data_IF_228336510342
#
_entry.id   IF_228336510342
#
_cell.length_a   1.000
_cell.length_b   1.000
_cell.length_c   1.000
_cell.angle_alpha   90.00
_cell.angle_beta   90.00
_cell.angle_gamma   90.00
#
_symmetry.space_group_name_H-M   'P 1'
#
loop_
_entity.id
_entity.type
_entity.pdbx_description
1 polymer ?
#
# COMPACT_ATOMS: atom_id res chain seq x y z
N UNK A 1 16.69 10.20 -10.68
CA UNK A 1 15.51 10.60 -11.38
C UNK A 1 15.85 11.25 -12.72
N UNK A 2 16.45 12.26 -12.57
CA UNK A 2 16.73 13.02 -13.85
C UNK A 2 16.97 12.17 -15.64
N UNK A 3 18.24 11.39 -14.92
CA UNK A 3 19.15 10.24 -15.32
C UNK A 3 17.95 9.35 -16.28
N UNK A 4 17.18 8.90 -15.68
CA UNK A 4 15.80 8.02 -15.90
C UNK A 4 14.95 8.44 -16.76
N UNK A 5 15.09 9.55 -16.43
CA UNK A 5 13.67 10.45 -17.31
C UNK A 5 14.43 10.52 -18.53
N UNK A 6 15.59 10.94 -19.03
CA UNK A 6 16.20 10.90 -20.45
C UNK A 6 16.17 9.66 -20.51
N UNK A 7 17.02 8.40 -20.14
CA UNK A 7 17.31 7.26 -20.58
C UNK A 7 15.57 6.56 -21.19
N UNK A 8 14.49 7.08 -20.38
CA UNK A 8 13.34 5.99 -20.95
C UNK A 8 12.51 6.73 -21.55
N UNK A 9 12.66 7.99 -21.85
CA UNK A 9 11.86 9.18 -22.14
C UNK A 9 11.92 9.97 -23.72
N UNK A 10 13.44 10.00 -23.73
CA UNK A 10 14.22 10.05 -24.96
C UNK A 10 14.92 9.30 -25.41
N UNK A 11 16.02 8.54 -24.74
CA UNK A 11 16.99 7.61 -25.67
C UNK A 11 16.19 6.23 -25.98
N UNK A 12 15.71 5.80 -24.78
CA UNK A 12 15.12 4.56 -25.72
C UNK A 12 14.09 4.68 -26.49
N UNK A 13 13.14 5.57 -26.78
CA UNK A 13 12.44 5.80 -27.50
C UNK A 13 13.01 5.99 -28.91
N UNK A 14 14.09 7.14 -29.53
CA UNK A 14 14.67 7.34 -30.24
C UNK A 14 15.82 6.27 -30.61
N UNK A 15 16.11 5.47 -29.93
CA UNK A 15 17.26 4.31 -30.46
C UNK A 15 16.24 2.87 -30.90
N UNK A 16 15.17 2.76 -30.54
CA UNK A 16 14.08 2.08 -30.39
C UNK A 16 13.45 2.51 -32.38
N UNK A 17 13.24 3.77 -32.28
CA UNK A 17 13.26 4.42 -33.88
C UNK A 17 13.80 4.58 -34.41
N UNK A 18 15.42 4.74 -34.44
CA UNK A 18 16.40 4.31 -35.23
C UNK A 18 16.45 2.87 -35.70
N UNK A 19 16.03 2.01 -34.65
CA UNK A 19 16.41 0.34 -35.16
C UNK A 19 15.25 0.43 -36.25
N UNK A 20 14.13 1.03 -36.69
CA UNK A 20 13.18 0.55 -37.40
C UNK A 20 13.41 0.53 -38.90
N UNK A 21 13.76 -0.08 -39.49
CA UNK A 21 14.10 -0.24 -41.35
C UNK A 21 12.95 0.70 -41.99
N UNK A 22 14.15 1.09 -42.69
CA UNK A 22 13.15 2.47 -43.65
C UNK A 22 11.97 1.31 -45.00
N UNK A 23 11.07 2.21 -45.00
CA UNK A 23 10.04 1.38 -45.83
C UNK A 23 10.03 1.30 -46.74
N UNK A 24 10.74 0.71 -47.60
CA UNK A 24 11.22 -0.56 -48.84
C UNK A 24 12.00 -1.58 -48.27
N UNK A 25 12.26 -1.96 -47.06
CA UNK A 25 13.09 -2.78 -47.09
C UNK A 25 12.08 -4.01 -45.96
N UNK A 26 12.00 -5.37 -47.06
CA UNK A 26 11.12 -5.99 -46.39
C UNK A 26 12.11 -6.75 -45.27
N UNK A 27 11.33 -7.05 -44.35
CA UNK A 27 11.91 -7.59 -42.78
C UNK A 27 11.56 -8.80 -42.90
N UNK A 28 12.21 -9.91 -43.62
CA UNK A 28 12.52 -11.20 -43.46
C UNK A 28 12.42 -11.55 -42.33
N UNK A 29 11.20 -12.32 -42.11
CA UNK A 29 10.58 -13.22 -41.32
C UNK A 29 11.03 -14.28 -40.49
N UNK A 30 12.57 -14.58 -40.71
CA UNK A 30 13.69 -14.90 -40.02
C UNK A 30 14.84 -13.91 -38.96
N UNK A 31 14.17 -12.68 -38.84
CA UNK A 31 15.47 -11.19 -38.74
C UNK A 31 14.73 -11.08 -37.02
N UNK A 32 13.78 -12.10 -35.98
CA UNK A 32 13.49 -12.11 -35.28
C UNK A 32 14.87 -12.50 -34.21
N UNK A 33 14.85 -11.42 -33.22
CA UNK A 33 16.22 -11.83 -32.13
C UNK A 33 16.02 -13.27 -31.68
N UNK A 34 16.68 -14.16 -31.97
CA UNK A 34 17.29 -15.16 -30.91
C UNK A 34 16.87 -14.89 -29.27
N UNK A 35 17.65 -13.96 -29.29
CA UNK A 35 17.49 -13.87 -27.41
C UNK A 35 16.12 -13.81 -26.86
N UNK A 36 15.47 -12.75 -27.82
CA UNK A 36 14.24 -12.46 -27.78
C UNK A 36 12.69 -13.68 -27.69
N UNK A 37 13.32 -14.51 -28.79
CA UNK A 37 12.61 -15.79 -29.21
C UNK A 37 12.63 -16.89 -27.76
N UNK A 38 13.70 -16.93 -27.35
CA UNK A 38 14.14 -18.17 -26.13
C UNK A 38 13.56 -17.80 -24.81
N UNK A 39 13.60 -16.30 -24.46
CA UNK A 39 13.23 -15.28 -23.37
C UNK A 39 11.33 -15.30 -23.63
N UNK A 40 11.10 -15.15 -24.71
CA UNK A 40 9.39 -15.43 -24.82
C UNK A 40 8.86 -16.63 -24.89
N UNK A 41 9.06 -17.31 -25.25
CA UNK A 41 8.65 -18.97 -25.49
C UNK A 41 9.14 -19.91 -24.77
N UNK A 42 10.39 -19.85 -23.62
CA UNK A 42 10.15 -20.87 -23.01
C UNK A 42 10.83 -20.65 -21.07
N UNK A 43 10.66 -19.04 -21.38
CA UNK A 43 10.53 -18.50 -19.78
C UNK A 43 9.49 -17.66 -19.59
N UNK A 44 8.98 -16.81 -20.25
CA UNK A 44 7.45 -15.69 -19.82
C UNK A 44 6.36 -16.69 -20.38
N UNK A 45 6.15 -17.05 -21.23
CA UNK A 45 4.93 -18.03 -22.16
C UNK A 45 4.60 -19.13 -20.76
N UNK A 46 5.53 -20.07 -20.51
CA UNK A 46 5.31 -21.05 -19.34
C UNK A 46 5.25 -20.60 -17.92
N UNK A 47 5.83 -19.36 -17.42
CA UNK A 47 5.18 -18.89 -16.66
C UNK A 47 4.03 -17.81 -16.35
N UNK A 48 3.82 -17.25 -17.62
CA UNK A 48 2.32 -16.95 -17.41
C UNK A 48 0.63 -17.90 -17.81
N UNK A 49 1.57 -19.29 -18.63
CA UNK A 49 0.44 -20.34 -17.93
C UNK A 49 0.22 -20.82 -17.08
N UNK A 50 1.49 -20.73 -15.74
CA UNK A 50 1.12 -21.26 -14.05
C UNK A 50 0.83 -20.45 -13.15
N UNK A 51 1.18 -18.72 -13.71
CA UNK A 51 0.26 -17.81 -13.21
C UNK A 51 -1.08 -17.60 -13.63
N UNK A 52 -1.86 -17.75 -14.67
CA UNK A 52 -2.87 -18.66 -15.29
C UNK A 52 -3.43 -19.42 -14.24
N UNK A 53 -2.98 -20.63 -14.21
CA UNK A 53 -3.55 -22.02 -13.18
C UNK A 53 -3.62 -20.97 -12.00
N UNK A 54 -2.73 -20.85 -11.29
CA UNK A 54 -2.88 -20.22 -10.00
C UNK A 54 -3.65 -19.05 -9.96
N UNK A 55 -3.92 -18.28 -10.40
CA UNK A 55 -5.38 -16.96 -10.39
C UNK A 55 -6.60 -18.10 -10.45
N UNK A 56 -6.51 -19.14 -11.27
CA UNK A 56 -8.15 -19.53 -11.63
C UNK A 56 -8.06 -20.52 -10.03
N UNK A 57 -7.11 -21.18 -9.63
CA UNK A 57 -7.67 -21.65 -8.49
C UNK A 57 -7.85 -20.43 -7.22
N UNK A 58 -7.26 -19.15 -7.37
CA UNK A 58 -7.83 -18.36 -6.44
C UNK A 58 -9.00 -17.88 -6.92
N UNK A 59 -9.39 -17.92 -7.87
CA UNK A 59 -11.12 -17.60 -8.86
C UNK A 59 -11.98 -18.67 -8.06
N UNK A 60 -11.69 -20.06 -8.09
CA UNK A 60 -12.05 -20.99 -7.72
C UNK A 60 -12.59 -20.82 -5.99
N UNK A 61 -11.62 -20.53 -5.42
CA UNK A 61 -11.20 -20.15 -4.01
C UNK A 61 -12.59 -19.16 -3.83
N UNK A 62 -12.40 -18.47 -4.56
CA UNK A 62 -13.08 -16.78 -4.68
C UNK A 62 -14.90 -17.22 -4.53
N UNK A 63 -15.21 -18.24 -5.80
CA UNK A 63 -16.45 -18.84 -5.89
C UNK A 63 -16.88 -19.02 -4.40
N UNK A 64 -16.08 -20.66 -4.22
CA UNK A 64 -16.72 -21.43 -3.34
C UNK A 64 -17.34 -20.85 -1.69
N UNK A 65 -15.85 -19.72 -1.56
CA UNK A 65 -16.09 -18.95 -0.46
C UNK A 65 -16.94 -17.92 -0.19
N UNK A 66 -17.86 -18.08 -1.66
CA UNK A 66 -18.18 -16.04 -1.56
C UNK A 66 -17.48 -15.07 -1.02
N UNK A 67 -16.51 -15.11 -0.69
CA UNK A 67 -15.80 -13.97 -0.24
C UNK A 67 -14.69 -13.17 -1.38
N UNK A 68 -14.92 -12.07 -1.18
CA UNK A 68 -14.45 -11.35 -2.77
C UNK A 68 -13.30 -10.91 -2.44
N UNK A 69 -12.25 -11.39 -3.05
CA UNK A 69 -11.05 -10.96 -2.55
C UNK A 69 -10.82 -9.34 -2.10
N UNK A 70 -10.13 -9.30 -1.10
CA UNK A 70 -9.84 -7.91 -0.96
C UNK A 70 -8.65 -6.91 -1.70
N UNK A 71 -9.14 -5.68 -1.99
CA UNK A 71 -8.48 -5.25 -3.77
C UNK A 71 -7.44 -5.13 -4.27
N UNK A 72 -6.36 -6.26 -3.09
CA UNK A 72 -5.33 -6.52 -3.98
C UNK A 72 -5.12 -7.18 -5.25
N UNK A 73 -6.09 -8.03 -5.49
CA UNK A 73 -6.49 -9.37 -6.64
C UNK A 73 -7.03 -8.01 -7.55
N UNK A 74 -7.33 -7.24 -7.83
CA UNK A 74 -8.05 -6.47 -8.88
C UNK A 74 -6.41 -5.66 -9.57
N UNK A 75 -5.43 -5.11 -8.78
CA UNK A 75 -4.33 -4.86 -9.37
C UNK A 75 -3.04 -5.54 -9.61
N UNK A 76 -3.14 -6.94 -9.28
CA UNK A 76 -2.43 -7.97 -9.40
C UNK A 76 -3.10 -9.31 -10.99
N UNK A 77 -4.48 -8.98 -10.99
CA UNK A 77 -5.00 -9.57 -12.42
C UNK A 77 -4.89 -8.49 -13.36
N UNK A 78 -4.90 -7.13 -13.09
CA UNK A 78 -4.58 -6.15 -14.33
C UNK A 78 -3.26 -5.88 -14.75
N UNK A 79 -2.21 -5.92 -13.69
CA UNK A 79 -0.78 -5.84 -14.69
C UNK A 79 -0.44 -7.20 -15.48
N UNK A 80 -0.64 -8.16 -14.59
CA UNK A 80 -0.78 -9.90 -15.38
C UNK A 80 -1.27 -9.36 -16.71
N UNK A 81 -2.76 -9.21 -16.90
CA UNK A 81 -3.30 -8.88 -18.30
C UNK A 81 -2.73 -8.14 -18.77
N UNK A 82 -1.68 -7.22 -18.46
CA UNK A 82 -1.39 -5.89 -19.29
C UNK A 82 0.21 -6.30 -20.08
N UNK A 83 0.94 -7.04 -18.73
CA UNK A 83 1.93 -7.99 -19.16
C UNK A 83 2.03 -8.98 -20.61
N UNK A 84 0.79 -9.76 -20.75
CA UNK A 84 0.42 -10.23 -21.25
C UNK A 84 0.17 -10.16 -22.46
N UNK A 85 -0.69 -9.17 -22.50
CA UNK A 85 -1.11 -8.51 -24.09
C UNK A 85 0.34 -7.94 -24.51
N UNK A 86 1.03 -7.76 -24.13
CA UNK A 86 2.67 -7.36 -24.49
C UNK A 86 2.91 -8.47 -25.34
N UNK A 87 3.29 -9.41 -24.48
CA UNK A 87 3.77 -10.91 -24.23
C UNK A 87 3.15 -11.42 -25.82
N UNK A 88 1.84 -11.26 -26.23
CA UNK A 88 1.19 -11.37 -27.63
C UNK A 88 1.18 -10.64 -28.46
N UNK A 89 1.62 -9.33 -28.20
CA UNK A 89 2.46 -8.08 -29.26
C UNK A 89 3.28 -8.93 -29.65
N UNK A 90 4.40 -9.29 -28.63
CA UNK A 90 5.95 -9.33 -29.28
C UNK A 90 5.71 -10.68 -29.83
N UNK A 91 4.72 -11.90 -29.23
CA UNK A 91 5.29 -13.32 -29.93
C UNK A 91 4.33 -13.26 -31.37
N UNK A 92 3.32 -12.45 -31.74
CA UNK A 92 2.59 -12.17 -32.73
C UNK A 92 3.19 -12.89 -34.16
N UNK A 93 4.33 -12.08 -34.18
CA UNK A 93 5.17 -12.78 -35.49
C UNK A 93 5.57 -13.89 -35.89
N UNK A 94 6.05 -14.62 -34.54
CA UNK A 94 5.69 -16.11 -34.58
C UNK A 94 5.15 -17.04 -34.61
N UNK A 95 3.50 -16.38 -35.04
CA UNK A 95 2.23 -17.32 -34.50
C UNK A 95 1.82 -18.42 -36.02
N UNK A 96 3.27 -18.14 -36.72
CA UNK A 96 2.96 -18.82 -38.31
C UNK A 96 3.98 -20.17 -38.37
N UNK A 97 5.16 -19.42 -37.84
CA UNK A 97 6.37 -20.38 -37.23
C UNK A 97 6.36 -21.40 -36.57
N UNK A 98 5.11 -21.03 -35.11
CA UNK A 98 5.79 -21.59 -34.04
C UNK A 98 4.11 -21.94 -33.18
N UNK A 99 3.68 -23.59 -33.69
CA UNK A 99 2.22 -24.34 -33.34
C UNK A 99 2.29 -23.52 -32.05
N UNK A 100 2.93 -24.33 -30.73
CA UNK A 100 3.36 -23.89 -29.24
C UNK A 100 2.58 -22.40 -29.05
N UNK A 101 3.10 -21.06 -29.97
CA UNK A 101 2.75 -19.45 -29.50
C UNK A 101 1.47 -19.84 -30.33
N UNK A 102 1.04 -20.21 -31.05
CA UNK A 102 -0.18 -20.29 -31.70
C UNK A 102 -1.27 -20.26 -30.66
N UNK A 103 -1.18 -22.00 -30.22
CA UNK A 103 -2.07 -22.29 -29.17
C UNK A 103 -2.02 -21.63 -27.88
N UNK A 104 -1.01 -21.08 -27.28
CA UNK A 104 -1.07 -20.92 -25.87
C UNK A 104 -2.26 -19.49 -26.39
N UNK A 105 -1.89 -18.74 -27.54
CA UNK A 105 -2.32 -17.41 -27.60
C UNK A 105 -4.04 -17.87 -27.83
N UNK A 106 -4.07 -18.48 -28.63
CA UNK A 106 -5.32 -18.92 -28.61
C UNK A 106 -6.40 -19.25 -27.38
N UNK A 107 -5.44 -20.15 -26.44
CA UNK A 107 -6.90 -20.45 -25.22
C UNK A 107 -6.43 -19.25 -24.43
N UNK A 108 -5.02 -18.45 -24.84
CA UNK A 108 -5.31 -17.36 -23.02
C UNK A 108 -6.11 -16.47 -23.32
N UNK A 109 -6.12 -15.87 -24.97
CA UNK A 109 -7.37 -14.62 -24.74
C UNK A 109 -8.39 -15.14 -24.77
N UNK A 110 -9.39 -16.65 -24.33
CA UNK A 110 -10.26 -16.94 -23.71
C UNK A 110 -10.01 -16.86 -22.38
N UNK A 111 -9.28 -17.66 -21.69
CA UNK A 111 -8.72 -17.92 -20.40
C UNK A 111 -9.08 -16.71 -19.48
N UNK A 112 -8.81 -15.36 -20.02
CA UNK A 112 -8.33 -14.16 -19.76
C UNK A 112 -9.54 -13.70 -19.44
N UNK A 113 -10.65 -13.23 -20.04
CA UNK A 113 -11.68 -12.50 -19.99
C UNK A 113 -12.58 -13.36 -18.85
N UNK A 114 -13.12 -14.31 -18.32
CA UNK A 114 -13.11 -15.17 -16.72
C UNK A 114 -12.18 -14.20 -15.82
N UNK A 115 -11.37 -13.96 -15.88
CA UNK A 115 -10.76 -13.31 -14.98
C UNK A 115 -10.60 -12.12 -14.70
N UNK A 116 -10.70 -11.04 -16.01
CA UNK A 116 -11.03 -9.65 -16.18
C UNK A 116 -12.26 -9.35 -15.41
N UNK A 117 -13.31 -10.38 -15.80
CA UNK A 117 -14.64 -10.52 -15.35
C UNK A 117 -14.93 -9.86 -13.93
N UNK A 118 -13.71 -10.98 -12.77
CA UNK A 118 -13.61 -10.93 -11.43
C UNK A 118 -12.92 -9.76 -10.72
N UNK A 119 -12.12 -9.21 -11.74
CA UNK A 119 -11.55 -8.08 -11.54
C UNK A 119 -12.26 -6.88 -11.82
N UNK A 120 -13.25 -6.64 -12.49
CA UNK A 120 -14.09 -5.49 -12.54
C UNK A 120 -15.11 -5.66 -11.84
N UNK A 121 -15.47 -6.78 -11.30
CA UNK A 121 -16.46 -6.79 -10.05
C UNK A 121 -15.71 -6.72 -9.04
N UNK A 122 -14.71 -6.75 -8.83
CA UNK A 122 -13.35 -6.89 -7.04
C UNK A 122 -13.54 -5.04 -7.22
N UNK A 123 -13.23 -4.50 -8.59
CA UNK A 123 -12.79 -2.83 -8.46
C UNK A 123 -14.39 -2.15 -8.43
N UNK A 124 -15.29 -2.76 -8.96
CA UNK A 124 -16.58 -1.68 -9.27
C UNK A 124 -17.50 -2.10 -7.28
N UNK A 125 -17.08 -3.22 -6.82
CA UNK A 125 -17.46 -2.93 -5.11
C UNK A 125 -16.97 -1.81 -4.23
N UNK A 126 -15.34 -1.75 -4.95
CA UNK A 126 -14.55 -0.33 -4.15
C UNK A 126 -15.25 0.67 -4.75
N UNK A 127 -15.23 1.01 -6.24
CA UNK A 127 -15.73 1.98 -6.58
C UNK A 127 -17.37 2.31 -6.18
N UNK A 128 -18.41 1.74 -5.71
CA UNK A 128 -19.63 1.75 -4.76
C UNK A 128 -19.09 2.11 -3.63
N UNK A 129 -18.05 1.38 -3.02
CA UNK A 129 -17.88 1.83 -1.40
C UNK A 129 -17.15 2.94 -1.00
N UNK A 130 -16.37 3.41 -2.63
CA UNK A 130 -15.41 5.30 -2.26
C UNK A 130 -15.42 5.66 -2.71
N UNK A 131 -16.47 6.14 -4.04
CA UNK A 131 -16.40 6.33 -5.48
C UNK A 131 -15.04 6.23 -6.36
N UNK A 132 -14.85 6.59 -7.56
CA UNK A 132 -13.90 6.88 -7.92
C UNK A 132 -12.77 8.02 -7.99
N UNK A 133 -11.43 7.08 -7.76
CA UNK A 133 -10.44 7.89 -7.84
C UNK A 133 -9.74 8.00 -8.97
N UNK A 134 -8.14 8.42 -8.71
CA UNK A 134 -7.60 8.31 -10.25
C UNK A 134 -6.49 6.81 -10.41
N UNK A 135 -6.36 5.82 -9.30
CA UNK A 135 -6.16 4.49 -9.02
C UNK A 135 -6.85 3.64 -9.84
N UNK A 136 -8.20 4.24 -9.14
CA UNK A 136 -9.71 3.15 -9.76
C UNK A 136 -9.70 3.77 -11.61
N UNK A 137 -9.88 4.57 -11.34
CA UNK A 137 -10.21 5.02 -12.84
C UNK A 137 -9.13 4.35 -13.64
N UNK A 138 -7.80 4.32 -13.54
CA UNK A 138 -6.68 3.80 -14.17
C UNK A 138 -6.57 2.00 -14.53
N UNK A 139 -7.35 1.13 -13.25
CA UNK A 139 -7.82 0.47 -13.40
C UNK A 139 -8.66 -0.45 -14.36
N UNK A 140 -9.67 0.19 -13.98
CA UNK A 140 -11.29 0.11 -15.02
C UNK A 140 -10.49 0.37 -16.61
N UNK A 141 -10.06 1.40 -16.59
CA UNK A 141 -9.49 2.03 -17.72
C UNK A 141 -8.61 0.93 -18.83
N UNK A 142 -7.62 0.57 -18.06
CA UNK A 142 -6.25 -0.26 -18.56
C UNK A 142 -7.21 -1.97 -18.52
N UNK A 143 -7.72 -1.94 -17.81
CA UNK A 143 -9.09 -2.82 -17.70
C UNK A 143 -9.66 -3.50 -18.73
N UNK A 144 -10.50 -2.57 -19.02
CA UNK A 144 -11.27 -2.08 -20.20
C UNK A 144 -10.11 -2.29 -21.76
N UNK A 145 -9.49 -1.36 -22.11
CA UNK A 145 -8.14 -1.58 -22.91
C UNK A 145 -7.79 -3.36 -23.20
N UNK A 146 -7.30 -4.20 -22.08
CA UNK A 146 -7.35 -4.64 -22.01
C UNK A 146 -8.13 -5.73 -22.73
N UNK A 147 -9.45 -5.93 -21.91
CA UNK A 147 -10.41 -6.51 -22.48
C UNK A 147 -10.61 -6.63 -24.05
N UNK A 148 -11.04 -5.21 -24.45
CA UNK A 148 -11.06 -5.00 -25.78
C UNK A 148 -10.22 -5.30 -26.86
N UNK A 149 -8.90 -5.74 -26.58
CA UNK A 149 -7.97 -5.97 -26.99
C UNK A 149 -7.71 -7.65 -27.25
N UNK A 150 -8.18 -8.29 -26.46
CA UNK A 150 -8.70 -9.73 -26.39
C UNK A 150 -10.00 -9.82 -26.91
N UNK A 151 -11.15 -9.23 -26.81
CA UNK A 151 -11.89 -9.38 -27.88
C UNK A 151 -11.91 -8.78 -29.72
N UNK A 152 -10.86 -8.09 -29.64
CA UNK A 152 -10.48 -7.64 -30.77
C UNK A 152 -9.53 -8.77 -31.51
N UNK A 153 -8.73 -9.65 -30.95
CA UNK A 153 -7.91 -10.91 -31.25
C UNK A 153 -8.51 -12.20 -31.56
N UNK A 154 -10.21 -12.31 -30.73
CA UNK A 154 -10.97 -13.18 -30.22
C UNK A 154 -11.91 -12.96 -32.04
N UNK A 155 -12.26 -12.12 -32.54
CA UNK A 155 -13.17 -11.77 -33.47
C UNK A 155 -12.66 -11.34 -34.63
N UNK A 156 -11.60 -10.42 -34.58
CA UNK A 156 -10.78 -9.91 -36.09
C UNK A 156 -10.28 -11.09 -36.90
N UNK A 157 -11.26 -11.02 -38.28
CA UNK A 157 -10.54 -11.98 -39.31
C UNK A 157 -9.04 -11.80 -39.66
N UNK A 158 -8.49 -10.03 -40.02
CA UNK A 158 -7.21 -9.99 -40.10
C UNK A 158 -6.70 -8.83 -39.12
N UNK A 159 -6.11 -9.57 -38.39
CA UNK A 159 -5.33 -9.21 -37.38
C UNK A 159 -4.19 -8.16 -37.52
N UNK A 160 -4.30 -6.87 -36.96
CA UNK A 160 -3.02 -6.19 -37.19
C UNK A 160 -2.41 -5.66 -35.97
N UNK A 161 -1.42 -6.14 -35.94
CA UNK A 161 -0.46 -5.90 -34.76
C UNK A 161 -0.78 -4.59 -34.06
N UNK A 162 -0.44 -3.43 -34.72
CA UNK A 162 -0.16 -2.41 -34.87
C UNK A 162 -1.49 -1.63 -33.80
N UNK A 163 -2.64 -2.20 -34.07
CA UNK A 163 -3.93 -1.95 -32.95
C UNK A 163 -3.66 -1.88 -31.56
N UNK A 164 -2.72 -2.48 -30.98
CA UNK A 164 -2.75 -2.74 -29.73
C UNK A 164 -1.60 -1.28 -29.37
N UNK A 165 -0.43 -0.73 -29.71
CA UNK A 165 0.07 0.38 -29.72
C UNK A 165 -0.49 1.43 -29.33
N UNK A 166 -1.08 1.61 -30.95
CA UNK A 166 -2.02 3.13 -31.22
C UNK A 166 -3.17 3.21 -30.12
N UNK A 167 -3.71 2.37 -30.10
CA UNK A 167 -5.24 2.00 -29.21
C UNK A 167 -4.58 2.45 -27.59
N UNK A 168 -3.62 2.00 -27.45
CA UNK A 168 -3.16 1.79 -26.10
C UNK A 168 -2.53 3.64 -25.87
N UNK A 169 -1.97 4.05 -26.74
CA UNK A 169 -1.59 5.88 -26.73
C UNK A 169 -2.23 6.20 -26.52
N UNK A 170 -3.47 6.22 -27.84
CA UNK A 170 -4.80 7.01 -27.79
C UNK A 170 -5.26 7.18 -26.64
N UNK A 171 -5.60 6.08 -25.63
CA UNK A 171 -5.97 6.01 -24.21
C UNK A 171 -5.19 6.64 -23.41
N UNK A 172 -4.25 6.16 -22.72
CA UNK A 172 -3.21 6.94 -22.27
C UNK A 172 -3.65 8.69 -22.35
N UNK A 173 -3.14 8.94 -23.88
CA UNK A 173 -3.67 10.58 -24.44
C UNK A 173 -5.15 10.80 -23.19
N UNK A 174 -5.73 10.21 -23.79
CA UNK A 174 -7.18 10.25 -23.27
C UNK A 174 -7.12 10.83 -21.81
N UNK A 175 -6.67 9.80 -20.93
CA UNK A 175 -6.94 9.81 -19.76
C UNK A 175 -6.47 10.82 -18.54
N UNK A 176 -5.54 11.30 -19.19
CA UNK A 176 -4.82 12.18 -19.08
C UNK A 176 -5.50 13.95 -19.52
N UNK A 177 -5.86 13.92 -20.25
CA UNK A 177 -6.46 15.28 -20.96
C UNK A 177 -7.95 15.41 -20.93
N UNK A 178 -8.35 16.59 -20.57
CA UNK A 178 -9.94 16.50 -20.94
C UNK A 178 -10.60 16.69 -20.08
N UNK A 179 -12.42 16.04 -20.09
CA UNK A 179 -13.40 15.96 -18.80
C UNK A 179 -13.41 14.55 -18.71
N UNK A 180 -12.86 13.51 -19.54
CA UNK A 180 -13.15 12.38 -19.59
C UNK A 180 -11.46 11.66 -18.68
N UNK A 181 -10.48 12.92 -18.26
CA UNK A 181 -9.44 12.32 -17.22
C UNK A 181 -9.64 11.86 -16.01
N UNK A 182 -8.87 11.30 -15.64
CA UNK A 182 -8.84 10.74 -14.40
C UNK A 182 -8.70 11.63 -13.50
N UNK A 183 -8.01 12.77 -13.22
CA UNK A 183 -8.58 13.61 -12.36
C UNK A 183 -9.86 14.23 -12.34
N UNK A 184 -10.44 14.83 -14.04
CA UNK A 184 -11.68 15.63 -14.00
C UNK A 184 -12.56 14.52 -13.39
N UNK A 185 -12.74 13.31 -13.79
CA UNK A 185 -13.67 11.91 -13.58
C UNK A 185 -13.96 11.73 -12.05
N UNK A 186 -12.47 11.79 -11.60
CA UNK A 186 -12.54 11.83 -9.73
C UNK A 186 -12.98 12.72 -9.49
N UNK A 187 -12.40 13.92 -9.35
CA UNK A 187 -13.18 15.05 -8.85
C UNK A 187 -14.54 15.41 -8.87
N UNK A 188 -15.13 14.93 -10.07
CA UNK A 188 -16.95 15.18 -10.30
C UNK A 188 -17.10 13.72 -9.34
N UNK A 189 -16.89 13.11 -9.11
CA UNK A 189 -17.10 11.45 -8.71
C UNK A 189 -17.10 11.81 -7.31
N UNK A 190 -16.04 12.27 -6.99
CA UNK A 190 -16.09 12.62 -4.86
C UNK A 190 -17.05 14.14 -4.71
N UNK A 191 -16.92 15.19 -5.51
CA UNK A 191 -17.81 16.18 -5.72
C UNK A 191 -19.53 15.82 -5.76
N UNK A 192 -20.06 15.09 -6.56
CA UNK A 192 -21.31 14.52 -6.39
C UNK A 192 -21.91 13.82 -5.09
N UNK A 193 -20.48 13.11 -4.89
CA UNK A 193 -20.95 12.00 -3.03
C UNK A 193 -20.69 13.03 -2.03
N UNK A 194 -19.82 13.73 -2.02
CA UNK A 194 -19.89 15.08 -0.83
C UNK A 194 -21.04 15.56 -0.83
N UNK A 195 -21.80 16.36 -2.03
CA UNK A 195 -22.96 16.81 -1.92
C UNK A 195 -24.16 15.82 -1.48
N UNK A 196 -23.86 14.44 -2.28
CA UNK A 196 -25.11 13.65 -1.54
C UNK A 196 -25.43 13.91 -0.14
N UNK A 197 -23.82 13.57 0.60
CA UNK A 197 -23.56 13.42 2.20
C UNK A 197 -24.11 14.63 2.46
N UNK A 198 -23.86 15.63 2.52
CA UNK A 198 -24.58 17.36 2.66
C UNK A 198 -25.84 16.95 2.87
N UNK A 199 -26.44 17.03 1.69
CA UNK A 199 -28.06 17.10 1.31
C UNK A 199 -28.68 16.05 1.89
N UNK A 200 -28.45 15.13 2.40
CA UNK A 200 -28.89 13.95 3.49
C UNK A 200 -28.93 14.28 4.81
N UNK A 201 -28.02 15.37 5.00
CA UNK A 201 -27.53 15.47 6.70
C UNK A 201 -28.00 16.96 6.81
N UNK A 202 -29.00 17.79 5.78
CA UNK A 202 -29.35 18.89 5.80
C UNK A 202 -28.02 20.14 6.50
N UNK A 203 -27.16 19.90 5.35
CA UNK A 203 -25.87 20.46 6.07
C UNK A 203 -25.79 21.77 4.73
N UNK A 204 -26.82 21.62 3.92
CA UNK A 204 -26.57 22.60 2.87
C UNK A 204 -27.09 24.29 3.22
N UNK A 205 -26.78 25.13 3.22
CA UNK A 205 -27.77 26.39 3.71
C UNK A 205 -26.49 27.85 3.11
N UNK A 206 -27.63 28.11 1.88
CA UNK A 206 -27.20 29.75 0.98
C UNK A 206 -25.70 28.63 0.36
N UNK A 207 -25.87 28.20 -0.20
CA UNK A 207 -24.73 27.07 -1.36
C UNK A 207 -23.61 26.95 -0.72
N UNK A 208 -24.15 27.03 0.30
CA UNK A 208 -22.35 26.62 1.21
C UNK A 208 -22.33 25.65 2.54
N UNK A 209 -21.21 24.93 3.15
CA UNK A 209 -21.79 23.93 3.98
C UNK A 209 -21.92 24.36 5.27
N UNK A 210 -23.05 24.35 6.11
CA UNK A 210 -23.19 24.69 7.45
C UNK A 210 -23.35 23.38 8.53
N UNK A 211 -23.14 23.61 9.92
CA UNK A 211 -23.42 22.85 10.73
C UNK A 211 -24.49 22.18 10.96
N UNK A 212 -24.59 20.41 10.99
CA UNK A 212 -25.88 19.71 10.87
C UNK A 212 -26.75 20.42 12.14
N UNK A 213 -28.09 19.90 11.84
CA UNK A 213 -29.08 20.34 12.59
C UNK A 213 -29.31 19.23 13.87
N UNK A 214 -28.90 18.10 13.81
CA UNK A 214 -28.83 16.81 14.19
C UNK A 214 -27.36 16.24 14.02
N UNK A 215 -27.17 15.28 15.39
CA UNK A 215 -26.41 14.46 14.88
C UNK A 215 -26.19 13.33 13.84
N UNK A 216 -25.26 14.00 12.84
CA UNK A 216 -24.85 12.85 11.83
C UNK A 216 -24.29 11.97 12.09
N UNK A 217 -24.87 10.73 10.70
CA UNK A 217 -24.17 9.04 11.60
C UNK A 217 -23.01 9.50 10.94
N UNK A 218 -22.06 8.07 11.89
CA UNK A 218 -20.39 8.19 11.92
C UNK A 218 -19.90 7.50 11.09
N UNK A 219 -20.51 7.07 10.07
CA UNK A 219 -20.15 6.52 8.66
C UNK A 219 -19.99 8.32 7.70
N UNK A 220 -21.19 8.80 7.94
CA UNK A 220 -21.41 10.17 7.05
C UNK A 220 -20.22 11.42 7.77
N UNK A 221 -20.00 11.38 8.76
CA UNK A 221 -18.10 11.91 9.26
C UNK A 221 -17.15 11.55 8.78
N UNK A 222 -16.98 10.48 9.06
CA UNK A 222 -15.65 9.76 8.40
C UNK A 222 -15.55 9.90 6.55
N UNK A 223 -16.39 9.57 5.91
CA UNK A 223 -16.89 9.94 4.48
C UNK A 223 -16.88 11.49 4.08
N UNK A 224 -17.20 12.10 4.68
CA UNK A 224 -16.43 13.96 4.04
C UNK A 224 -15.41 13.68 4.60
N UNK A 225 -14.59 13.05 5.86
CA UNK A 225 -13.63 13.57 6.31
C UNK A 225 -12.26 12.82 5.69
N UNK A 226 -12.95 12.19 4.79
CA UNK A 226 -12.08 11.16 3.72
C UNK A 226 -11.93 11.93 2.29
N UNK A 227 -13.25 12.81 1.92
CA UNK A 227 -13.10 13.05 1.10
C UNK A 227 -12.41 14.57 1.02
N UNK A 228 -12.68 15.15 2.05
CA UNK A 228 -11.72 16.12 1.94
C UNK A 228 -10.31 16.14 2.53
N UNK A 229 -9.44 15.59 3.24
CA UNK A 229 -8.28 14.67 2.81
C UNK A 229 -8.28 14.33 1.53
N UNK A 230 -8.68 13.56 0.58
CA UNK A 230 -8.66 13.22 -0.22
C UNK A 230 -8.49 14.54 -1.25
N UNK A 231 -9.52 15.79 -1.67
CA UNK A 231 -8.68 16.60 -1.85
C UNK A 231 -7.86 17.09 -1.71
N UNK A 232 -7.59 17.77 -0.20
CA UNK A 232 -6.44 17.99 0.40
C UNK A 232 -4.96 17.68 0.16
N UNK A 233 -4.81 16.16 -0.19
CA UNK A 233 -3.72 15.21 -0.76
C UNK A 233 -3.79 15.15 -2.30
N UNK A 234 -4.49 15.30 -2.91
CA UNK A 234 -4.45 14.77 -4.20
C UNK A 234 -5.18 16.27 -5.29
N UNK A 235 -5.40 16.95 -4.60
CA UNK A 235 -6.27 17.82 -5.64
C UNK A 235 -6.27 19.59 -4.62
N UNK A 236 -7.53 20.21 -5.00
CA UNK A 236 -7.29 21.47 -3.98
C UNK A 236 -8.61 21.47 -3.40
N UNK A 237 -8.31 22.32 -1.73
CA UNK A 237 -10.08 21.50 -1.13
C UNK A 237 -11.03 23.16 -2.37
N UNK A 238 -10.66 24.16 -2.72
CA UNK A 238 -11.54 24.62 -3.42
C UNK A 238 -12.57 24.45 -4.63
N UNK A 239 -11.82 23.44 -5.30
CA UNK A 239 -12.69 22.02 -6.24
C UNK A 239 -13.40 21.61 -5.50
N UNK A 240 -13.77 21.56 -3.84
CA UNK A 240 -15.24 21.23 -3.61
C UNK A 240 -16.23 22.18 -3.73
N UNK A 241 -17.50 21.49 -3.89
CA UNK A 241 -18.69 22.50 -4.37
C UNK A 241 -19.21 22.72 -3.15
N UNK A 242 -19.62 23.78 -2.70
CA UNK A 242 -19.94 24.06 -1.09
C UNK A 242 -19.14 24.60 0.12
N UNK A 243 -17.66 23.96 -0.37
CA UNK A 243 -16.89 24.07 0.73
C UNK A 243 -16.36 25.80 0.76
N UNK A 244 -15.63 26.63 1.59
CA UNK A 244 -15.43 27.99 1.54
C UNK A 244 -14.24 27.76 1.13
N UNK A 245 -13.90 28.81 0.16
CA UNK A 245 -12.17 28.83 -0.61
C UNK A 245 -11.03 29.31 0.18
N UNK A 246 -11.55 29.88 1.19
CA UNK A 246 -10.54 29.70 2.43
C UNK A 246 -10.31 29.15 3.29
N UNK A 247 -10.96 27.67 2.98
CA UNK A 247 -11.79 26.49 4.02
C UNK A 247 -9.64 25.61 4.28
N UNK A 248 -9.49 25.09 5.60
CA UNK A 248 -8.26 24.52 5.60
C UNK A 248 -8.82 23.25 6.62
N UNK A 249 -8.34 22.60 6.57
CA UNK A 249 -8.76 21.03 7.89
C UNK A 249 -8.61 21.53 9.02
N UNK A 250 -7.52 22.23 9.71
CA UNK A 250 -7.55 23.06 10.82
C UNK A 250 -9.12 23.42 11.34
N UNK A 251 -10.05 24.27 10.35
CA UNK A 251 -10.92 24.75 10.60
C UNK A 251 -12.51 23.80 10.84
N UNK A 252 -12.08 22.64 10.41
CA UNK A 252 -13.32 21.22 10.31
C UNK A 252 -14.52 21.58 10.95
N UNK A 253 -14.27 21.16 13.03
CA UNK A 253 -14.55 21.21 13.61
C UNK A 253 -15.61 22.76 13.73
N UNK A 254 -15.30 23.99 13.08
CA UNK A 254 -15.73 25.06 13.14
C UNK A 254 -17.02 25.16 11.82
N UNK A 255 -16.62 24.88 10.74
CA UNK A 255 -17.26 24.32 9.61
C UNK A 255 -18.50 23.55 10.06
N UNK A 256 -18.02 22.20 9.91
CA UNK A 256 -19.05 21.40 9.84
C UNK A 256 -19.23 20.42 11.22
N UNK A 257 -18.98 21.43 12.59
CA UNK A 257 -19.68 20.77 13.65
C UNK A 257 -19.00 19.77 14.68
N UNK A 258 -17.82 19.06 14.16
CA UNK A 258 -17.54 17.72 14.11
C UNK A 258 -15.92 17.78 14.00
N UNK A 259 -14.66 16.99 14.66
CA UNK A 259 -13.37 16.88 14.19
C UNK A 259 -14.15 15.99 13.20
N UNK A 260 -12.28 16.21 11.97
CA UNK A 260 -11.89 15.15 10.94
C UNK A 260 -11.70 13.75 11.45
N UNK A 261 -11.91 12.92 11.03
CA UNK A 261 -11.60 11.91 10.86
C UNK A 261 -11.05 11.22 10.12
N UNK A 262 -9.74 10.33 9.94
CA UNK A 262 -8.99 9.88 9.18
C UNK A 262 -9.03 8.55 9.37
N UNK A 263 -9.27 7.47 8.42
CA UNK A 263 -9.77 5.97 8.75
C UNK A 263 -7.88 5.37 9.03
N UNK A 264 -8.57 4.50 10.18
CA UNK A 264 -6.96 4.62 10.53
C UNK A 264 -6.79 4.83 11.52
N UNK A 265 -7.41 6.39 12.35
CA UNK A 265 -7.10 7.05 13.34
C UNK A 265 -8.41 7.22 13.81
N UNK A 266 -8.55 6.19 14.75
CA UNK A 266 -9.84 5.89 15.46
C UNK A 266 -9.17 7.03 16.83
N UNK A 267 -9.60 8.47 17.37
CA UNK A 267 -9.04 8.90 18.24
C UNK A 267 -9.65 8.16 20.10
N UNK A 268 -10.42 6.75 19.61
CA UNK A 268 -10.73 6.07 20.77
C UNK A 268 -10.18 4.47 20.33
N UNK A 269 -10.00 3.54 21.54
CA UNK A 269 -9.72 3.78 22.48
C UNK A 269 -8.20 2.87 22.63
N UNK A 270 -7.20 3.80 23.45
CA UNK A 270 -5.54 3.21 23.47
C UNK A 270 -4.38 3.15 22.92
N UNK A 271 -4.70 3.85 21.68
CA UNK A 271 -3.05 3.55 20.67
C UNK A 271 -2.44 4.66 21.15
N UNK A 272 -0.91 3.87 21.54
CA UNK A 272 -0.01 4.87 22.29
C UNK A 272 0.93 5.09 21.38
N UNK A 273 1.96 6.12 21.29
CA UNK A 273 3.27 6.40 20.76
C UNK A 273 4.25 7.51 21.61
N UNK A 274 5.24 6.74 22.31
CA UNK A 274 6.36 7.14 23.18
C UNK A 274 7.74 7.18 22.57
N UNK A 275 7.76 8.44 22.25
CA UNK A 275 9.45 8.77 21.76
C UNK A 275 10.12 9.70 22.93
N UNK A 276 11.84 8.94 22.85
CA UNK A 276 12.30 9.85 23.58
C UNK A 276 12.87 11.66 23.43
N UNK A 277 12.69 12.07 23.98
CA UNK A 277 13.36 13.62 23.88
C UNK A 277 14.53 13.59 23.30
N UNK A 278 15.53 13.97 22.14
CA UNK A 278 17.05 13.78 21.97
C UNK A 278 17.58 14.85 22.35
N UNK A 279 16.73 15.99 21.93
CA UNK A 279 16.91 17.17 21.94
C UNK A 279 17.71 17.94 22.96
N UNK A 280 16.87 17.47 24.28
CA UNK A 280 18.04 17.30 25.73
C UNK A 280 18.44 16.18 26.35
N UNK A 281 19.04 15.85 25.48
CA UNK A 281 19.99 14.09 25.71
C UNK A 281 20.61 14.29 27.05
N UNK A 282 20.32 13.89 27.99
CA UNK A 282 21.21 13.49 29.32
C UNK A 282 22.51 12.35 29.20
N UNK A 283 23.34 12.29 29.64
CA UNK A 283 24.29 11.30 29.32
C UNK A 283 23.84 10.43 30.27
N UNK A 284 24.01 9.08 29.68
CA UNK A 284 23.77 7.76 30.54
C UNK A 284 24.89 7.59 30.82
N UNK A 285 24.96 7.18 32.60
CA UNK A 285 26.04 6.70 33.01
C UNK A 285 25.58 4.93 33.11
N UNK A 286 27.00 4.66 32.74
CA UNK A 286 26.63 3.29 32.32
C UNK A 286 27.85 2.31 33.23
N UNK A 287 28.46 2.81 34.28
CA UNK A 287 29.22 2.68 35.41
C UNK A 287 28.44 1.66 36.47
N UNK A 288 29.05 0.11 36.16
CA UNK A 288 28.96 -0.68 37.39
C UNK A 288 27.94 -1.71 36.34
N UNK A 289 27.80 -1.41 35.20
CA UNK A 289 27.47 -2.58 34.09
C UNK A 289 28.92 -3.36 33.53
N UNK A 290 28.34 -4.17 33.07
CA UNK A 290 29.62 -5.08 32.22
C UNK A 290 29.15 -4.99 30.78
N UNK A 291 28.44 -4.90 30.03
CA UNK A 291 27.82 -5.23 28.62
C UNK A 291 26.49 -3.77 28.64
N UNK A 292 26.48 -3.62 27.52
CA UNK A 292 25.60 -2.96 26.50
C UNK A 292 25.15 -3.48 25.71
N UNK A 293 23.88 -3.62 25.32
CA UNK A 293 22.90 -4.03 24.28
C UNK A 293 22.46 -3.69 23.84
N UNK A 294 22.60 -3.36 21.71
CA UNK A 294 21.39 -2.29 21.27
C UNK A 294 20.36 -3.05 21.20
N UNK A 295 19.13 -2.94 21.13
CA UNK A 295 18.39 -3.38 20.39
C UNK A 295 17.21 -2.49 19.50
N UNK A 296 17.71 -1.45 18.96
CA UNK A 296 17.27 -0.93 18.33
C UNK A 296 16.65 -1.04 16.40
N UNK A 297 15.97 -0.63 15.78
CA UNK A 297 15.87 -0.79 14.67
C UNK A 297 15.77 -2.62 14.45
N UNK A 298 15.13 -3.10 15.17
CA UNK A 298 15.03 -4.31 15.07
C UNK A 298 13.49 -5.41 14.96
N UNK A 299 13.19 -5.25 13.68
CA UNK A 299 12.15 -6.37 12.94
C UNK A 299 11.87 -7.42 13.48
N UNK A 300 13.21 -8.45 13.98
CA UNK A 300 12.93 -9.67 13.74
C UNK A 300 13.56 -10.28 15.38
N UNK A 301 13.57 -11.24 15.52
CA UNK A 301 13.92 -12.09 16.99
C UNK A 301 15.74 -11.61 17.21
N UNK A 302 16.49 -10.81 17.70
CA UNK A 302 17.62 -10.84 17.94
C UNK A 302 18.43 -11.40 19.04
N UNK A 303 19.26 -12.36 19.02
CA UNK A 303 20.50 -12.52 19.86
C UNK A 303 21.64 -11.48 19.95
N UNK A 304 21.81 -11.16 21.25
CA UNK A 304 23.18 -10.68 20.94
C UNK A 304 24.09 -11.22 22.30
N UNK A 305 25.75 -11.81 22.35
CA UNK A 305 25.97 -12.62 23.08
C UNK A 305 27.45 -11.33 23.32
N UNK A 306 27.78 -10.96 24.54
CA UNK A 306 28.54 -10.45 25.42
C UNK A 306 29.15 -11.39 26.43
N UNK A 307 30.98 -12.34 25.88
CA UNK A 307 31.06 -13.19 26.89
C UNK A 307 30.28 -14.04 27.11
N UNK A 308 30.14 -14.29 28.53
CA UNK A 308 29.19 -15.61 28.71
C UNK A 308 27.69 -14.98 28.88
N UNK A 309 27.26 -13.99 28.61
CA UNK A 309 26.16 -13.27 28.66
C UNK A 309 25.94 -13.55 27.31
N UNK A 310 24.50 -13.28 27.18
CA UNK A 310 23.03 -13.59 26.09
C UNK A 310 22.39 -12.85 26.36
N UNK A 311 21.61 -12.19 25.67
CA UNK A 311 20.66 -11.44 26.05
C UNK A 311 19.60 -12.02 24.61
N UNK A 312 18.62 -12.51 24.51
CA UNK A 312 17.67 -12.73 23.40
C UNK A 312 16.19 -11.74 23.38
N UNK A 313 15.88 -11.46 22.88
CA UNK A 313 14.84 -10.45 22.47
C UNK A 313 13.96 -10.71 21.45
N UNK A 314 12.24 -11.26 21.68
CA UNK A 314 11.16 -11.81 21.01
C UNK A 314 10.19 -10.62 20.89
N UNK A 315 9.52 -10.46 19.40
CA UNK A 315 8.83 -9.73 19.31
C UNK A 315 7.59 -9.72 19.60
N UNK A 316 7.20 -10.55 19.51
CA UNK A 316 5.82 -11.97 19.52
C UNK A 316 5.25 -11.46 21.11
N UNK A 317 6.19 -11.86 22.16
CA UNK A 317 5.84 -11.41 23.20
C UNK A 317 6.58 -10.57 24.11
N UNK A 318 7.04 -9.31 23.82
CA UNK A 318 8.16 -8.55 24.18
C UNK A 318 8.71 -9.09 25.21
N UNK A 319 9.39 -10.24 24.94
CA UNK A 319 9.86 -10.75 26.19
C UNK A 319 11.55 -10.70 25.97
N UNK A 320 12.24 -10.30 27.35
CA UNK A 320 13.59 -10.15 27.02
C UNK A 320 14.01 -11.77 28.15
N UNK A 321 14.77 -12.26 27.16
CA UNK A 321 15.71 -13.85 28.14
C UNK A 321 17.07 -13.31 28.27
N UNK A 322 17.85 -13.70 29.79
CA UNK A 322 18.94 -13.39 29.70
C UNK A 322 19.78 -14.62 30.15
N UNK A 323 20.61 -15.09 29.30
CA UNK A 323 21.03 -16.18 29.69
C UNK A 323 22.87 -15.87 30.14
N UNK A 324 22.99 -16.75 31.23
CA UNK A 324 24.94 -16.83 31.35
C UNK A 324 25.22 -18.49 31.39
N UNK A 325 26.15 -18.36 30.61
CA UNK A 325 26.65 -19.79 30.18
C UNK A 325 25.27 -20.74 29.35
N UNK A 326 24.95 -20.21 29.06
CA UNK A 326 23.36 -21.05 28.50
C UNK A 326 22.43 -21.17 28.83
N UNK A 327 22.09 -20.94 30.65
CA UNK A 327 21.31 -20.96 31.24
C UNK A 327 20.63 -19.88 31.16
N UNK A 328 19.07 -19.82 31.45
CA UNK A 328 18.64 -18.58 31.56
C UNK A 328 18.36 -18.11 32.38
N UNK A 329 18.97 -16.98 33.15
CA UNK A 329 19.13 -16.60 34.60
C UNK A 329 18.31 -15.37 34.99
N UNK A 330 17.45 -14.88 33.94
CA UNK A 330 16.54 -13.56 34.17
C UNK A 330 15.20 -13.66 32.77
N UNK A 331 14.16 -13.40 32.76
CA UNK A 331 13.04 -13.17 31.95
C UNK A 331 12.43 -12.27 32.25
N UNK A 332 12.19 -10.91 31.51
CA UNK A 332 11.31 -9.77 31.22
C UNK A 332 10.64 -9.69 30.28
N UNK A 333 9.29 -9.28 30.73
CA UNK A 333 8.38 -8.50 29.77
C UNK A 333 8.49 -7.11 29.63
N UNK A 334 8.84 -5.97 28.47
CA UNK A 334 8.65 -4.67 28.29
C UNK A 334 7.52 -4.60 28.24
N UNK A 335 6.03 -5.19 27.94
CA UNK A 335 5.16 -4.66 27.85
C UNK A 335 4.79 -3.93 29.70
N UNK A 336 6.06 -4.79 30.49
CA UNK A 336 5.20 -4.02 31.70
C UNK A 336 5.64 -2.51 31.84
N UNK A 337 7.08 -2.53 31.08
CA UNK A 337 7.58 -0.83 31.05
C UNK A 337 6.56 0.00 30.69
N UNK A 338 6.35 -0.47 29.12
CA UNK A 338 5.12 0.62 28.44
C UNK A 338 4.30 0.60 29.13
N UNK A 339 3.82 -0.64 29.90
CA UNK A 339 2.41 0.19 30.55
C UNK A 339 2.53 0.91 32.08
N UNK A 340 3.82 1.38 32.52
CA UNK A 340 4.36 2.13 33.22
C UNK A 340 4.15 3.80 32.53
N UNK A 341 5.03 3.76 31.39
CA UNK A 341 4.94 4.96 30.66
C UNK A 341 3.43 5.00 30.14
N UNK A 342 2.89 4.25 30.06
CA UNK A 342 1.02 4.37 29.40
C UNK A 342 -0.05 5.28 30.79
N UNK A 343 0.32 4.81 31.75
CA UNK A 343 -0.13 5.43 32.78
C UNK A 343 0.38 6.05 33.36
N UNK A 344 1.39 6.66 33.19
CA UNK A 344 1.88 7.68 33.46
C UNK A 344 1.88 9.01 32.60
N UNK A 345 2.18 9.24 31.75
CA UNK A 345 2.16 9.91 30.74
C UNK A 345 0.92 10.11 30.09
N UNK A 346 -0.17 8.72 29.67
CA UNK A 346 -1.31 8.99 28.75
C UNK A 346 -0.99 9.00 27.54
N UNK A 347 -1.57 8.70 26.48
CA UNK A 347 -0.56 9.20 24.66
C UNK A 347 -1.89 8.51 23.99
N UNK A 348 -2.28 9.44 23.02
CA UNK A 348 -2.76 9.04 21.67
C UNK A 348 -1.58 8.83 20.54
N UNK A 349 -1.79 9.25 19.32
CA UNK A 349 -0.53 9.31 18.42
C UNK A 349 0.82 9.22 18.70
N UNK A 350 1.34 10.45 19.65
CA UNK A 350 2.17 10.79 19.86
C UNK A 350 3.03 11.68 21.04
N UNK A 351 3.87 11.09 21.72
CA UNK A 351 3.68 11.43 22.90
C UNK A 351 5.77 11.76 23.30
N UNK A 352 6.28 13.26 22.99
CA UNK A 352 7.58 12.86 23.15
C UNK A 352 8.01 12.98 24.84
N UNK A 353 8.59 12.32 25.49
CA UNK A 353 8.81 11.87 26.83
C UNK A 353 9.91 12.00 27.03
N UNK A 354 10.44 12.69 28.25
CA UNK A 354 11.79 12.72 28.78
C UNK A 354 12.60 11.67 29.10
N UNK A 355 14.05 11.45 28.95
CA UNK A 355 14.93 10.54 28.71
C UNK A 355 14.59 9.51 30.53
N UNK A 356 14.72 10.56 31.03
CA UNK A 356 14.35 10.19 33.02
C UNK A 356 13.35 8.87 32.70
N UNK A 357 11.89 9.54 32.42
CA UNK A 357 10.90 8.44 32.12
C UNK A 357 11.18 7.28 31.29
N UNK A 358 11.85 7.53 30.08
CA UNK A 358 11.78 6.60 29.78
C UNK A 358 13.05 5.16 30.27
N UNK A 359 13.69 5.38 30.79
CA UNK A 359 14.63 5.00 31.37
C UNK A 359 14.51 3.73 32.65
N UNK A 360 14.43 2.56 32.66
CA UNK A 360 13.80 1.21 34.03
C UNK A 360 14.75 1.18 34.24
N UNK A 361 15.00 0.52 36.17
CA UNK A 361 16.43 0.10 36.33
C UNK A 361 15.50 -0.86 37.78
N UNK A 362 16.29 -2.46 36.82
CA UNK A 362 15.89 -3.73 37.77
C UNK A 362 17.25 -3.97 38.15
N UNK A 363 16.46 -4.70 39.76
CA UNK A 363 17.68 -5.04 40.32
C UNK A 363 17.05 -6.25 40.85
N UNK A 364 17.59 -7.50 40.53
CA UNK A 364 16.93 -9.09 40.47
C UNK A 364 18.31 -9.64 41.47
N UNK A 365 18.07 -11.00 42.09
CA UNK A 365 19.14 -11.67 42.96
C UNK A 365 20.27 -11.89 41.44
N UNK A 366 19.87 -12.37 40.57
CA UNK A 366 21.16 -12.47 39.40
C UNK A 366 21.54 -11.46 38.49
N UNK A 367 20.25 -10.43 38.26
CA UNK A 367 21.49 -9.75 37.47
C UNK A 367 20.66 -7.96 37.90
N UNK A 368 21.80 -7.05 37.45
CA UNK A 368 21.62 -5.94 37.71
C UNK A 368 21.07 -5.45 36.31
N UNK A 369 20.16 -5.08 35.92
CA UNK A 369 20.01 -4.15 34.64
C UNK A 369 19.20 -3.22 34.73
N UNK A 370 19.93 -2.26 33.75
CA UNK A 370 18.90 -0.93 32.79
C UNK A 370 18.64 -0.69 31.90
N UNK A 371 17.43 -0.40 31.41
CA UNK A 371 16.65 -0.20 30.20
C UNK A 371 16.67 1.16 30.10
N UNK A 372 16.84 1.45 28.39
CA UNK A 372 16.48 2.73 28.10
C UNK A 372 15.82 2.80 26.83
N UNK A 373 14.33 3.12 27.00
CA UNK A 373 13.26 2.79 25.58
C UNK A 373 13.76 4.57 24.87
N UNK A 374 13.77 3.98 23.47
CA UNK A 374 13.72 5.10 22.32
C UNK A 374 12.73 5.54 21.73
N UNK A 375 11.92 4.52 21.80
CA UNK A 375 10.53 4.55 20.72
C UNK A 375 9.65 3.14 21.89
N UNK A 376 8.51 3.49 21.75
CA UNK A 376 7.93 2.28 21.85
C UNK A 376 6.51 2.91 21.72
N UNK A 377 5.47 1.74 20.64
CA UNK A 377 4.35 2.52 19.94
C UNK A 377 3.28 1.13 19.67
N UNK A 378 2.15 1.16 20.20
CA UNK A 378 1.11 -0.23 20.38
C UNK A 378 -0.30 0.53 20.18
N UNK A 379 -1.10 -0.20 21.09
CA UNK A 379 -1.96 -0.71 21.74
C UNK A 379 -2.49 -1.22 22.73
N UNK A 380 -3.16 0.07 23.70
CA UNK A 380 -4.20 -0.51 24.72
C UNK A 380 -5.04 -1.30 24.64
N UNK A 381 -5.94 -2.21 25.16
CA UNK A 381 -6.94 -2.86 25.32
C UNK A 381 -8.07 -1.90 26.14
N UNK A 382 -9.15 -1.10 26.04
CA UNK A 382 -9.66 -0.81 27.34
C UNK A 382 -10.68 -1.77 27.82
N UNK A 383 -10.72 -3.15 26.86
CA UNK A 383 -11.61 -4.13 28.16
C UNK A 383 -10.99 -4.90 28.92
N UNK A 384 -9.60 -5.04 28.37
CA UNK A 384 -8.73 -6.36 29.11
C UNK A 384 -7.41 -5.99 29.97
N UNK A 385 -7.51 -4.71 30.18
CA UNK A 385 -6.47 -3.42 30.18
C UNK A 385 -5.08 -3.90 30.12
N UNK A 386 -4.94 -4.76 28.63
CA UNK A 386 -3.71 -5.51 27.85
C UNK A 386 -3.17 -4.62 27.19
N UNK A 387 -1.68 -4.77 27.12
CA UNK A 387 -0.98 -4.03 25.27
C UNK A 387 -0.50 -4.97 24.85
N UNK A 388 -0.19 -4.11 24.11
CA UNK A 388 0.14 -4.73 22.73
C UNK A 388 1.25 -3.81 22.01
N UNK A 389 2.09 -4.16 21.92
CA UNK A 389 3.12 -3.77 21.60
C UNK A 389 3.42 -3.96 19.56
N UNK A 390 3.45 -2.71 19.14
CA UNK A 390 3.58 -3.28 17.32
C UNK A 390 5.01 -2.68 17.25
N UNK A 391 5.26 -2.12 18.14
CA UNK A 391 7.34 -2.08 17.52
C UNK A 391 7.31 -1.15 19.07
N UNK A 392 9.31 -1.53 19.39
CA UNK A 392 9.75 -1.26 20.21
C UNK A 392 11.12 -0.96 20.01
N UNK A 393 11.63 -0.29 20.37
CA UNK A 393 13.62 0.30 20.19
C UNK A 393 13.93 0.28 21.64
N UNK A 394 15.16 0.01 21.79
CA UNK A 394 15.45 0.23 23.32
C UNK A 394 16.78 -0.61 23.30
N UNK A 395 17.62 -0.15 24.23
CA UNK A 395 18.50 -0.38 24.79
C UNK A 395 19.20 -1.12 26.11
N UNK A 396 19.59 -2.06 26.53
CA UNK A 396 20.09 -2.84 27.89
C UNK A 396 21.23 -2.87 27.98
N UNK A 397 21.52 -2.48 29.36
CA UNK A 397 22.76 -2.42 30.36
C UNK A 397 22.48 -3.47 30.88
N UNK A 398 23.34 -4.55 30.85
CA UNK A 398 23.18 -5.58 32.24
C UNK A 398 24.26 -5.72 32.70
N UNK A 399 24.61 -6.92 34.34
CA UNK A 399 25.94 -7.17 35.20
C UNK A 399 25.44 -8.04 35.83
N UNK A 400 25.58 -10.01 35.04
CA UNK A 400 25.10 -10.83 36.19
C UNK A 400 25.99 -10.71 37.30
N UNK A 401 25.39 -11.09 38.90
CA UNK A 401 25.88 -10.87 40.16
C UNK A 401 26.71 -12.26 40.39
#
# INVERSE_FOLDING_TARGET
>A
LYVWFVIAGVFAPAFFLGGIPAFMQHLEKDDYSKLLRILLLYIIMPLITVYTAILYIYFAKAIITLEWPQGLVAHLVLWYSVISAAVIFLTSPLTEVNKWVRTFIFWFIKLILPVLVIMFVSIGIRINAYGITENRYFVVLLGLWVTGVMIYLNLAKNKRNIVMPISLAIIALLSVFGPWSAYSVSKLSQNIRFESILDRNDMINNNMVSKPSKEIAENDRNEISEILLYFSNNHNLRDLKYLPADFKLENMEATFGFPLHQRGYQPNDGVFSFNMNTMNGEAVDIKGYDYLFDFRNNYQEKSMKAGNMEIQYTNQEAEIKIFNSGLVIYTSNLSEFVRQLYEKHQSGDYKEVDQKDMTFTVQDAAVDMKIIIYNAYGRMENETDEITIDGIDFIVMAKVK
#
